data_IF_560120751449
#
_entry.id   IF_560120751449
#
_cell.length_a   1.000
_cell.length_b   1.000
_cell.length_c   1.000
_cell.angle_alpha   90.00
_cell.angle_beta   90.00
_cell.angle_gamma   90.00
#
_symmetry.space_group_name_H-M   'P 1'
#
loop_
_entity.id
_entity.type
_entity.pdbx_description
1 polymer ?
#
# COMPACT_ATOMS: atom_id res chain seq x y z
N UNK A 1 10.38 -17.82 1.62
CA UNK A 1 10.47 -17.28 0.07
C UNK A 1 8.87 -17.16 -0.77
N UNK A 2 7.57 -17.24 -0.17
CA UNK A 2 6.11 -17.48 -0.75
C UNK A 2 5.91 -16.09 -0.78
N UNK A 3 6.33 -14.96 -0.66
CA UNK A 3 5.78 -13.58 -1.68
C UNK A 3 6.07 -13.37 -2.88
N UNK A 4 7.40 -13.82 -3.31
CA UNK A 4 7.37 -13.66 -4.70
C UNK A 4 6.52 -14.49 -5.69
N UNK A 5 6.74 -15.48 -5.10
CA UNK A 5 5.18 -16.45 -6.16
C UNK A 5 3.94 -15.48 -6.82
N UNK A 6 3.45 -15.67 -5.41
CA UNK A 6 2.29 -14.46 -5.08
C UNK A 6 2.26 -13.54 -5.68
N UNK A 7 3.01 -12.73 -6.11
CA UNK A 7 3.19 -11.75 -6.93
C UNK A 7 3.10 -11.61 -8.67
N UNK A 8 4.42 -12.85 -8.50
CA UNK A 8 4.41 -13.08 -10.11
C UNK A 8 2.87 -13.68 -10.48
N UNK A 9 2.81 -14.49 -9.86
CA UNK A 9 1.39 -15.38 -10.50
C UNK A 9 0.06 -14.64 -10.25
N UNK A 10 -0.28 -13.85 -9.13
CA UNK A 10 -1.71 -13.06 -9.57
C UNK A 10 -1.37 -11.63 -10.48
N UNK A 11 -0.01 -11.02 -10.46
CA UNK A 11 0.16 -9.60 -10.81
C UNK A 11 1.15 -9.74 -12.25
N UNK A 12 2.12 -10.07 -11.92
CA UNK A 12 3.39 -9.81 -12.90
C UNK A 12 3.70 -10.63 -14.06
N UNK A 13 3.00 -11.99 -14.30
CA UNK A 13 3.14 -13.15 -14.97
C UNK A 13 1.63 -12.40 -16.08
N UNK A 14 0.87 -12.06 -15.87
CA UNK A 14 0.17 -11.98 -17.14
C UNK A 14 -0.15 -10.39 -17.57
N UNK A 15 0.05 -9.38 -15.93
CA UNK A 15 -0.16 -7.70 -16.26
C UNK A 15 0.92 -7.11 -16.57
N UNK A 16 0.91 -5.75 -17.56
CA UNK A 16 2.13 -5.22 -17.64
C UNK A 16 1.45 -3.95 -17.03
N UNK A 17 2.11 -3.82 -16.08
CA UNK A 17 1.38 -1.90 -15.35
C UNK A 17 2.36 -1.23 -16.00
N UNK A 18 2.13 -0.01 -15.88
CA UNK A 18 2.79 1.37 -16.55
C UNK A 18 3.31 2.13 -15.93
N UNK A 19 2.18 2.25 -14.31
CA UNK A 19 3.46 2.83 -13.14
C UNK A 19 2.49 2.24 -12.29
N UNK A 20 3.33 3.09 -10.86
CA UNK A 20 2.76 2.60 -9.39
C UNK A 20 1.42 2.53 -9.29
N UNK A 21 0.65 3.48 -9.87
CA UNK A 21 -0.59 4.01 -9.45
C UNK A 21 -2.03 2.40 -9.69
N UNK A 22 -1.47 2.56 -11.29
CA UNK A 22 -2.30 1.47 -11.68
C UNK A 22 -1.58 -0.03 -11.07
N UNK A 23 -0.91 -0.39 -10.19
CA UNK A 23 -0.23 -1.26 -9.62
C UNK A 23 -0.98 -1.65 -8.52
N UNK A 24 -1.26 0.28 -7.17
CA UNK A 24 -2.04 0.29 -6.34
C UNK A 24 -3.37 0.34 -6.53
N UNK A 25 -3.80 0.38 -7.92
CA UNK A 25 -5.08 0.30 -7.88
C UNK A 25 -6.01 -0.99 -7.85
N UNK A 26 -4.31 -1.58 -8.76
CA UNK A 26 -5.21 -3.45 -8.81
C UNK A 26 -4.75 -4.40 -7.50
N UNK A 27 -4.34 -3.29 -6.90
CA UNK A 27 -3.89 -3.61 -5.18
C UNK A 27 -4.95 -3.60 -4.36
N UNK A 28 -5.86 -2.36 -4.79
CA UNK A 28 -7.12 -1.92 -3.94
C UNK A 28 -6.02 -1.49 -2.73
N UNK A 29 -5.05 -0.85 -3.32
CA UNK A 29 -4.29 0.31 -2.29
C UNK A 29 -4.21 1.78 -2.55
N UNK A 30 -5.35 1.47 -3.59
CA UNK A 30 -5.74 3.46 -3.60
C UNK A 30 -6.58 4.21 -2.81
N UNK A 31 -6.65 5.44 -2.51
CA UNK A 31 -7.79 5.82 -1.57
C UNK A 31 -9.43 6.12 -2.66
N UNK A 32 -9.98 6.19 -1.97
CA UNK A 32 -11.84 6.31 -2.26
C UNK A 32 -12.14 7.25 -1.56
N UNK A 33 -12.09 8.89 -2.32
CA UNK A 33 -12.90 10.01 -1.98
C UNK A 33 -13.97 9.47 -2.19
N UNK A 34 -15.13 9.94 -1.12
CA UNK A 34 -16.38 10.04 -1.69
C UNK A 34 -16.72 11.33 -1.51
N UNK A 35 -17.57 11.64 -2.34
CA UNK A 35 -17.99 13.41 -2.75
C UNK A 35 -19.47 13.19 -3.51
N UNK A 36 -20.45 13.88 -3.13
CA UNK A 36 -21.58 14.26 -2.87
C UNK A 36 -22.06 15.30 -3.75
N UNK A 37 -21.09 16.72 -3.71
CA UNK A 37 -21.08 17.61 -3.44
C UNK A 37 -22.11 18.37 -2.36
N UNK A 38 -22.60 17.84 -1.44
CA UNK A 38 -22.81 18.27 -0.34
C UNK A 38 -22.09 17.81 0.99
N UNK A 39 -21.00 16.81 0.60
CA UNK A 39 -20.36 16.22 1.88
C UNK A 39 -19.24 15.75 1.33
N UNK A 40 -18.14 15.58 1.30
CA UNK A 40 -16.63 15.35 1.07
C UNK A 40 -15.77 14.38 2.37
N UNK A 41 -15.45 13.14 2.13
CA UNK A 41 -15.37 12.41 2.94
C UNK A 41 -14.13 11.10 2.25
N UNK A 42 -12.64 10.78 3.14
CA UNK A 42 -12.23 9.59 2.76
C UNK A 42 -12.26 8.54 3.43
N UNK A 43 -12.78 7.33 2.54
CA UNK A 43 -13.21 6.30 2.82
C UNK A 43 -12.25 5.17 3.15
N UNK A 44 -11.05 5.53 3.04
CA UNK A 44 -9.86 4.93 3.42
C UNK A 44 -9.38 4.13 2.00
N UNK A 45 -8.86 2.50 2.36
CA UNK A 45 -8.17 2.63 0.72
C UNK A 45 -9.56 1.38 -0.12
N UNK A 46 -9.37 1.17 -0.83
CA UNK A 46 -10.24 0.78 -2.39
C UNK A 46 -10.77 -0.84 -1.88
N UNK A 47 -10.00 -1.28 -1.24
CA UNK A 47 -10.14 -3.06 -0.59
C UNK A 47 -10.66 -3.59 -2.07
N UNK A 48 -11.37 -3.16 -3.41
CA UNK A 48 -11.14 -3.90 -4.28
C UNK A 48 -10.41 -4.57 -5.17
N UNK A 49 -9.27 -4.25 -4.55
CA UNK A 49 -8.10 -5.48 -5.25
C UNK A 49 -8.41 -6.77 -4.51
N UNK A 50 -7.53 -7.92 -5.13
CA UNK A 50 -6.82 -9.41 -4.37
C UNK A 50 -6.42 -8.73 -2.90
N UNK A 51 -7.11 -9.68 -2.10
CA UNK A 51 -7.54 -9.60 -0.61
C UNK A 51 -5.95 -9.96 -0.38
N UNK A 52 -5.53 -11.45 -0.92
CA UNK A 52 -4.11 -11.96 -0.59
C UNK A 52 -3.09 -10.98 -0.65
N UNK A 53 -2.90 -10.56 -2.48
CA UNK A 53 -2.05 -9.10 -2.63
C UNK A 53 -2.13 -8.16 -1.58
N UNK A 54 -3.25 -7.76 -1.50
CA UNK A 54 -3.10 -6.68 -0.61
C UNK A 54 -2.28 -6.66 0.53
N UNK A 55 -2.48 -7.76 1.35
CA UNK A 55 -2.32 -8.05 2.65
C UNK A 55 -0.61 -7.98 3.01
N UNK A 56 -0.38 -9.16 1.41
CA UNK A 56 0.93 -9.42 1.39
C UNK A 56 1.70 -8.02 0.94
N UNK A 57 1.19 -6.89 -0.05
CA UNK A 57 2.23 -5.50 0.13
C UNK A 57 1.92 -4.89 1.05
N UNK A 58 1.07 -5.05 2.34
CA UNK A 58 1.11 -4.19 3.58
C UNK A 58 2.29 -4.77 4.15
N UNK A 59 2.15 -5.84 4.73
CA UNK A 59 3.39 -6.85 5.15
C UNK A 59 4.78 -6.33 4.58
N UNK A 60 4.87 -6.82 3.34
CA UNK A 60 6.50 -6.16 2.97
C UNK A 60 6.48 -4.60 2.95
N UNK A 61 6.29 -3.55 3.17
CA UNK A 61 5.78 -2.49 4.05
C UNK A 61 6.36 -2.29 5.10
N UNK A 62 5.91 -3.24 5.62
CA UNK A 62 6.59 -3.47 7.32
C UNK A 62 7.59 -3.62 6.98
N UNK A 63 7.94 -4.91 6.46
CA UNK A 63 9.09 -5.75 6.38
C UNK A 63 10.26 -4.58 5.86
N UNK A 64 9.71 -4.01 5.04
CA UNK A 64 11.24 -2.35 4.47
C UNK A 64 11.41 -1.51 5.35
N UNK A 65 10.42 -1.09 6.16
CA UNK A 65 10.79 -0.31 7.47
C UNK A 65 12.40 -1.26 8.60
N UNK A 66 11.78 -2.06 8.40
CA UNK A 66 12.54 -3.22 9.48
C UNK A 66 14.08 -3.16 9.28
N UNK A 67 13.66 -4.06 7.63
CA UNK A 67 15.02 -4.49 7.43
C UNK A 67 15.97 -3.38 6.63
N UNK A 68 14.98 -2.27 5.96
CA UNK A 68 15.64 -0.82 5.52
C UNK A 68 15.67 0.12 6.15
N UNK A 69 15.91 0.10 7.47
CA UNK A 69 15.96 1.83 8.16
C UNK A 69 16.49 2.63 7.41
N UNK A 70 17.75 2.81 7.20
CA UNK A 70 18.21 3.90 6.72
C UNK A 70 17.91 4.27 5.28
N UNK A 71 17.02 3.04 4.50
CA UNK A 71 16.71 4.34 3.33
C UNK A 71 15.77 5.46 3.17
N UNK A 72 15.86 6.05 2.07
CA UNK A 72 15.27 7.88 2.32
C UNK A 72 13.49 7.40 2.39
N UNK A 73 12.97 6.02 2.01
CA UNK A 73 11.41 5.88 1.93
C UNK A 73 11.68 6.08 3.94
N UNK A 74 12.04 4.84 4.30
CA UNK A 74 12.08 4.87 5.99
C UNK A 74 11.94 5.71 6.80
N UNK A 75 13.17 6.86 6.51
CA UNK A 75 12.97 8.54 6.93
C UNK A 75 11.82 9.10 6.79
N UNK A 76 11.34 9.02 5.59
CA UNK A 76 10.18 9.37 5.45
C UNK A 76 9.04 9.42 5.98
N UNK A 77 9.17 7.52 6.21
CA UNK A 77 7.70 7.26 6.86
C UNK A 77 7.60 7.73 8.24
N UNK A 78 9.19 7.47 8.91
CA UNK A 78 9.32 8.06 10.52
C UNK A 78 9.08 9.22 10.32
N UNK A 79 9.57 10.12 10.05
CA UNK A 79 9.13 11.86 9.58
C UNK A 79 8.17 11.84 9.58
N UNK A 80 6.81 11.45 9.15
CA UNK A 80 5.78 11.89 8.67
C UNK A 80 5.09 11.44 9.62
N UNK A 81 5.26 10.13 10.24
CA UNK A 81 4.22 8.99 11.03
C UNK A 81 4.91 8.54 12.12
N UNK A 82 5.97 8.70 12.20
CA UNK A 82 6.65 8.20 13.63
C UNK A 82 6.17 8.76 14.70
N UNK A 83 5.47 9.98 14.85
CA UNK A 83 5.40 10.55 16.30
C UNK A 83 3.90 9.71 16.83
N UNK A 84 4.36 8.75 17.58
CA UNK A 84 3.03 8.53 18.38
C UNK A 84 2.56 6.97 17.58
N UNK A 85 1.92 6.22 18.47
CA UNK A 85 1.08 5.22 17.90
C UNK A 85 0.54 5.03 17.38
N UNK A 86 -0.53 5.93 16.92
CA UNK A 86 -1.72 5.55 16.17
C UNK A 86 -1.38 6.41 15.03
N UNK A 87 0.05 7.85 14.67
CA UNK A 87 -0.04 7.70 13.45
C UNK A 87 0.70 6.67 12.68
N UNK A 88 1.34 6.01 13.36
CA UNK A 88 2.29 4.65 12.90
C UNK A 88 1.51 3.94 12.69
N UNK A 89 -0.05 3.60 12.82
CA UNK A 89 -1.06 2.95 12.41
C UNK A 89 -1.56 3.67 11.07
N UNK A 90 -1.79 4.56 11.06
CA UNK A 90 -2.44 5.27 9.91
C UNK A 90 -1.72 5.30 8.69
N UNK A 91 -0.32 5.29 8.78
CA UNK A 91 0.97 5.58 8.42
C UNK A 91 0.59 4.33 6.60
#
# INVERSE_FOLDING_TARGET
PQSSWILVMEFFVWRKFKNRRELAACAGLTPTPYDSGSSQREQGISKAGSRRVRSLMVELGWLWLRYQPDSKLSHWFHSRFGIGKRFRRVG
#
